data_IF_113540700801
#
_entry.id   IF_113540700801
#
_cell.length_a   1.000
_cell.length_b   1.000
_cell.length_c   1.000
_cell.angle_alpha   90.00
_cell.angle_beta   90.00
_cell.angle_gamma   90.00
#
_symmetry.space_group_name_H-M   'P 1'
#
loop_
_entity.id
_entity.type
_entity.pdbx_description
1 polymer ?
#
# COMPACT_ATOMS: atom_id res chain seq x y z
N UNK A 1 -4.39 17.51 -25.50
CA UNK A 1 -5.03 16.20 -25.33
C UNK A 1 -4.82 16.15 -23.72
N UNK A 2 -5.63 16.57 -22.75
CA UNK A 2 -5.61 16.29 -21.41
C UNK A 2 -6.97 16.12 -20.86
N UNK A 3 -8.08 15.75 -21.29
CA UNK A 3 -9.14 15.81 -21.13
C UNK A 3 -9.61 14.35 -20.20
N UNK A 4 -8.94 13.32 -20.02
CA UNK A 4 -9.23 11.92 -19.47
C UNK A 4 -8.60 11.70 -17.74
N UNK A 5 -7.38 12.18 -17.86
CA UNK A 5 -6.57 12.07 -16.95
C UNK A 5 -7.45 11.74 -15.62
N UNK A 6 -8.18 12.73 -15.21
CA UNK A 6 -9.33 12.90 -13.86
C UNK A 6 -10.17 11.73 -14.17
N UNK A 7 -10.86 11.20 -14.72
CA UNK A 7 -11.43 9.98 -15.35
C UNK A 7 -11.24 8.73 -15.00
N UNK A 8 -9.46 8.61 -15.95
CA UNK A 8 -8.37 7.67 -15.79
C UNK A 8 -8.27 7.05 -14.16
N UNK A 9 -7.52 8.27 -13.52
CA UNK A 9 -6.93 8.19 -12.23
C UNK A 9 -8.34 7.67 -11.07
N UNK A 10 -9.54 8.15 -11.17
CA UNK A 10 -10.68 7.61 -10.84
C UNK A 10 -11.22 6.70 -10.84
N UNK A 11 -10.92 5.31 -11.85
CA UNK A 11 -10.79 4.24 -12.46
C UNK A 11 -9.91 3.76 -11.68
N UNK A 12 -8.80 3.81 -11.77
CA UNK A 12 -7.48 2.86 -11.14
C UNK A 12 -8.12 3.13 -9.80
N UNK A 13 -8.20 4.34 -9.20
CA UNK A 13 -8.42 3.75 -7.62
C UNK A 13 -9.27 3.07 -7.21
N UNK A 14 -10.82 3.05 -7.89
CA UNK A 14 -11.59 2.09 -8.24
C UNK A 14 -11.16 0.62 -8.21
N UNK A 15 -10.67 0.23 -8.96
CA UNK A 15 -10.30 -0.82 -9.10
C UNK A 15 -9.25 -1.62 -8.46
N UNK A 16 -8.07 -0.29 -8.06
CA UNK A 16 -7.35 -1.04 -7.02
C UNK A 16 -8.19 -1.34 -5.33
N UNK A 17 -9.01 -0.71 -5.10
CA UNK A 17 -10.12 -0.79 -4.34
C UNK A 17 -10.91 -1.76 -4.60
N UNK A 18 -10.94 -2.68 -5.70
CA UNK A 18 -12.28 -3.56 -5.95
C UNK A 18 -11.61 -4.92 -5.41
N UNK A 19 -13.02 -5.43 -5.27
CA UNK A 19 -12.72 -7.29 -4.76
C UNK A 19 -11.87 -8.01 -5.31
N UNK A 20 -11.78 -7.61 -7.00
CA UNK A 20 -11.13 -8.29 -7.84
C UNK A 20 -9.85 -8.06 -7.76
N UNK A 21 -8.99 -7.34 -6.61
CA UNK A 21 -7.69 -7.09 -6.70
C UNK A 21 -7.13 -7.61 -5.34
N UNK A 22 -7.84 -6.97 -4.32
CA UNK A 22 -7.73 -7.62 -2.86
C UNK A 22 -8.91 -9.11 -2.48
N UNK A 23 -7.35 -9.77 -1.91
CA UNK A 23 -7.68 -11.13 -1.41
C UNK A 23 -7.85 -11.36 0.08
N UNK A 24 -9.18 -12.05 0.50
CA UNK A 24 -8.87 -12.59 2.41
C UNK A 24 -7.61 -12.88 2.06
N UNK A 25 -7.22 -12.48 3.60
CA UNK A 25 -6.58 -12.95 4.53
C UNK A 25 -6.53 -14.22 4.58
N UNK A 26 -5.38 -15.43 4.75
CA UNK A 26 -5.15 -16.49 5.00
C UNK A 26 -3.67 -17.17 5.93
N UNK A 27 -4.06 -17.40 6.68
CA UNK A 27 -2.69 -17.88 7.97
C UNK A 27 -2.16 -18.86 7.28
N UNK A 28 -2.67 -19.51 5.96
CA UNK A 28 -1.71 -20.63 5.61
C UNK A 28 -1.15 -20.25 4.63
N UNK A 29 -1.05 -19.46 4.07
CA UNK A 29 -0.23 -18.31 2.87
C UNK A 29 0.53 -17.47 2.94
N UNK A 30 1.86 -17.47 2.80
CA UNK A 30 2.71 -16.26 3.34
C UNK A 30 2.64 -15.37 2.72
N UNK A 31 2.59 -14.24 3.70
CA UNK A 31 2.59 -12.77 3.95
C UNK A 31 4.00 -12.19 3.59
N UNK A 32 3.64 -11.29 2.56
CA UNK A 32 4.90 -10.06 2.45
C UNK A 32 4.66 -8.68 2.82
N UNK A 33 5.30 -7.85 3.35
CA UNK A 33 5.17 -6.23 3.29
C UNK A 33 6.04 -5.40 3.24
N UNK A 34 5.93 -4.86 2.07
CA UNK A 34 6.28 -3.85 1.19
C UNK A 34 5.99 -2.48 1.94
N UNK A 35 6.72 -1.12 2.51
CA UNK A 35 6.28 -0.24 2.69
C UNK A 35 7.56 0.94 1.78
N UNK A 36 6.91 1.69 1.20
CA UNK A 36 7.56 3.12 1.21
C UNK A 36 7.26 4.52 1.37
N UNK A 37 8.64 5.09 1.84
CA UNK A 37 8.40 6.46 2.41
C UNK A 37 8.90 7.32 2.03
N UNK A 38 8.59 8.67 1.96
CA UNK A 38 8.64 9.91 1.56
C UNK A 38 8.69 10.70 2.19
N UNK A 39 9.31 11.93 1.94
CA UNK A 39 9.33 13.14 2.83
C UNK A 39 8.32 13.75 3.44
N UNK A 40 7.04 13.60 2.89
CA UNK A 40 5.42 14.38 3.52
C UNK A 40 4.69 13.06 3.85
N UNK A 41 4.70 11.74 3.31
CA UNK A 41 3.90 10.37 3.47
C UNK A 41 4.52 9.16 3.21
N UNK A 42 3.52 8.34 4.09
CA UNK A 42 4.25 6.79 3.76
C UNK A 42 3.25 6.16 3.55
N UNK A 43 3.48 4.88 2.97
CA UNK A 43 2.56 4.01 2.37
C UNK A 43 2.93 2.46 2.53
N UNK A 44 2.20 1.33 2.71
CA UNK A 44 2.60 0.21 2.40
C UNK A 44 1.25 -0.89 1.95
N UNK A 45 2.00 -2.12 1.34
CA UNK A 45 0.98 -2.80 1.15
C UNK A 45 1.17 -4.11 2.07
N UNK A 46 0.30 -4.80 2.34
CA UNK A 46 0.36 -6.26 2.45
C UNK A 46 -0.14 -7.59 1.77
N UNK A 47 0.68 -8.29 1.17
CA UNK A 47 0.41 -9.14 0.20
C UNK A 47 0.44 -10.61 0.85
N UNK A 48 -0.56 -11.36 -0.15
CA UNK A 48 0.06 -12.83 0.11
C UNK A 48 1.11 -13.45 -1.11
N UNK A 49 1.60 -13.98 -0.97
CA UNK A 49 2.53 -14.77 -1.46
C UNK A 49 2.21 -16.33 -2.19
N UNK A 50 1.23 -16.37 -3.05
CA UNK A 50 1.02 -17.89 -3.21
C UNK A 50 2.25 -18.73 -3.83
N UNK A 51 1.56 -20.18 -4.04
CA UNK A 51 3.08 -21.04 -4.36
C UNK A 51 3.26 -21.12 -5.55
N UNK A 52 2.17 -20.77 -6.26
CA UNK A 52 2.53 -19.89 -7.88
C UNK A 52 3.00 -18.97 -8.89
N UNK A 53 3.81 -18.27 -7.28
CA UNK A 53 5.12 -17.21 -7.29
C UNK A 53 3.91 -15.80 -7.56
N UNK A 54 2.65 -15.64 -7.69
CA UNK A 54 1.77 -14.48 -7.77
C UNK A 54 1.61 -13.95 -6.22
N UNK A 55 2.14 -12.84 -6.68
CA UNK A 55 1.61 -12.04 -5.04
C UNK A 55 0.11 -11.50 -5.02
N UNK A 56 -0.67 -11.06 -3.93
CA UNK A 56 -1.79 -10.61 -4.38
C UNK A 56 -2.39 -9.72 -3.37
N UNK A 57 -2.66 -8.39 -3.15
CA UNK A 57 -2.84 -7.27 -1.98
C UNK A 57 -3.87 -8.48 -1.18
N UNK A 58 -3.85 -8.01 -0.09
CA UNK A 58 -4.94 -8.20 1.20
C UNK A 58 -5.11 -6.69 1.36
N UNK A 59 -4.37 -5.60 1.91
CA UNK A 59 -4.84 -4.69 2.39
C UNK A 59 -3.46 -3.41 1.76
N UNK A 60 -4.32 -1.97 1.73
CA UNK A 60 -2.87 -1.07 1.26
C UNK A 60 -3.07 -0.07 2.66
N UNK A 61 -2.62 0.40 3.12
CA UNK A 61 -2.16 1.69 4.42
C UNK A 61 -1.22 2.90 3.72
N UNK A 62 -1.87 3.92 3.85
CA UNK A 62 -1.10 5.19 3.59
C UNK A 62 -2.06 6.00 4.75
N UNK A 63 -0.72 6.78 4.44
CA UNK A 63 -1.09 7.87 6.07
C UNK A 63 0.16 9.00 5.69
N UNK A 64 -0.20 10.72 5.72
CA UNK A 64 0.34 11.43 5.80
C UNK A 64 1.22 11.96 7.08
N UNK A 65 2.57 12.15 7.06
CA UNK A 65 3.32 12.42 8.00
C UNK A 65 2.98 13.62 8.49
N UNK A 66 3.06 13.88 9.63
CA UNK A 66 2.76 15.04 10.59
C UNK A 66 3.99 15.65 11.01
N UNK A 67 4.29 17.02 10.85
CA UNK A 67 5.53 17.80 11.14
C UNK A 67 6.86 17.23 11.68
N UNK A 68 6.46 16.47 12.99
CA UNK A 68 7.24 15.61 13.79
C UNK A 68 7.48 14.56 13.26
N UNK A 69 6.84 13.54 12.88
CA UNK A 69 6.93 12.32 11.65
C UNK A 69 7.67 12.43 10.72
N UNK A 70 7.66 13.70 10.19
CA UNK A 70 8.48 13.81 8.71
C UNK A 70 9.69 14.24 9.07
N UNK A 71 10.31 14.47 10.36
CA UNK A 71 11.85 14.76 10.70
C UNK A 71 12.67 12.90 11.16
N UNK A 72 11.44 11.81 11.23
CA UNK A 72 12.18 10.88 11.47
C UNK A 72 12.80 10.45 9.90
N UNK A 73 14.10 9.52 9.79
CA UNK A 73 14.78 8.92 9.40
C UNK A 73 14.16 7.88 8.43
N UNK A 74 14.32 7.81 7.20
CA UNK A 74 14.03 6.93 6.28
C UNK A 74 13.16 6.02 6.19
N UNK A 75 14.27 4.84 7.71
CA UNK A 75 13.87 3.90 8.26
C UNK A 75 13.15 3.81 8.97
N UNK A 76 13.14 4.80 10.13
CA UNK A 76 12.06 5.04 10.93
C UNK A 76 10.40 5.24 10.40
N UNK A 77 10.01 5.87 9.13
CA UNK A 77 9.52 6.05 8.29
C UNK A 77 8.59 5.02 7.70
N UNK A 78 9.40 4.05 7.32
CA UNK A 78 8.78 3.19 6.41
C UNK A 78 8.29 2.10 7.70
N UNK A 79 9.73 1.71 8.68
CA UNK A 79 8.65 1.21 10.34
C UNK A 79 7.52 1.62 10.66
N UNK A 80 6.98 2.84 11.01
CA UNK A 80 5.68 3.73 11.66
C UNK A 80 4.73 2.69 10.42
N UNK A 81 4.86 2.82 9.21
CA UNK A 81 3.96 2.58 8.38
C UNK A 81 3.51 1.25 8.19
N UNK A 82 4.24 0.28 9.00
CA UNK A 82 4.16 -0.95 9.21
C UNK A 82 3.18 -1.23 10.59
N UNK A 83 3.72 -0.31 11.28
CA UNK A 83 2.84 -0.21 12.58
C UNK A 83 1.61 0.51 12.27
N UNK A 84 1.19 1.03 11.28
CA UNK A 84 0.26 1.49 11.12
C UNK A 84 -1.10 0.47 9.94
N UNK A 85 -0.24 -0.39 9.64
CA UNK A 85 -1.10 -1.56 9.07
C UNK A 85 -1.45 -2.63 9.85
#
# INVERSE_FOLDING_TARGET
>A
MVKDCPAAFEQIKKEICSPRVLVHYDPEVLLTVESDASPVGVGCVLSHIYPDGSERPIAFASKTLSRIEQKYSEIDKEALTIVWL
#
